data_IF_060889398233
#
_entry.id   IF_060889398233
#
_cell.length_a   1.000
_cell.length_b   1.000
_cell.length_c   1.000
_cell.angle_alpha   90.00
_cell.angle_beta   90.00
_cell.angle_gamma   90.00
#
_symmetry.space_group_name_H-M   'P 1'
#
loop_
_entity.id
_entity.type
_entity.pdbx_description
1 polymer ?
#
# COMPACT_ATOMS: atom_id res chain seq x y z
N UNK A 1 16.03 15.38 13.62
CA UNK A 1 14.68 15.53 14.37
C UNK A 1 13.63 15.89 13.38
N UNK A 2 13.30 14.45 12.69
CA UNK A 2 11.72 15.37 11.47
C UNK A 2 10.87 15.59 12.53
N UNK A 3 9.98 17.03 12.78
CA UNK A 3 8.92 17.33 13.55
C UNK A 3 7.50 16.14 13.11
N UNK A 4 6.99 15.64 13.68
CA UNK A 4 5.03 15.34 13.57
C UNK A 4 4.72 16.28 12.73
N UNK A 5 4.64 16.16 11.47
CA UNK A 5 3.48 16.92 11.11
C UNK A 5 1.84 16.92 11.91
N UNK A 6 1.05 18.23 12.27
CA UNK A 6 0.34 17.96 12.96
C UNK A 6 -1.57 17.71 12.05
N UNK A 7 -1.70 17.02 11.64
CA UNK A 7 -2.39 16.83 10.75
C UNK A 7 -3.86 17.39 11.23
N UNK A 8 -4.35 18.42 11.51
CA UNK A 8 -5.69 18.54 11.97
C UNK A 8 -6.53 18.65 11.02
N UNK A 9 -6.67 16.77 10.61
CA UNK A 9 -8.01 16.47 10.01
C UNK A 9 -8.88 15.40 10.82
N UNK A 10 -10.22 15.53 10.56
CA UNK A 10 -11.14 14.49 10.95
C UNK A 10 -10.45 13.48 10.85
N UNK A 11 -10.23 12.42 12.17
CA UNK A 11 -9.65 11.20 12.27
C UNK A 11 -10.19 10.13 10.94
N UNK A 12 -11.56 10.06 10.83
CA UNK A 12 -12.47 9.11 9.79
C UNK A 12 -11.84 9.11 8.46
N UNK A 13 -11.20 10.46 8.01
CA UNK A 13 -10.01 10.76 7.29
C UNK A 13 -8.95 9.75 6.80
N UNK A 14 -8.35 9.36 7.67
CA UNK A 14 -7.46 8.95 8.07
C UNK A 14 -7.54 7.21 7.80
N UNK A 15 -8.66 6.44 7.74
CA UNK A 15 -8.99 5.11 8.09
C UNK A 15 -9.74 4.82 6.32
N UNK A 16 -10.05 5.76 5.77
CA UNK A 16 -11.34 5.39 4.56
C UNK A 16 -10.14 4.87 3.61
N UNK A 17 -8.84 5.13 3.25
CA UNK A 17 -7.58 4.84 2.10
C UNK A 17 -6.69 3.99 2.93
N UNK A 18 -7.03 3.26 4.24
CA UNK A 18 -5.94 2.42 5.11
C UNK A 18 -4.54 2.82 5.06
N UNK A 19 -4.04 2.31 3.77
CA UNK A 19 -2.62 3.00 3.38
C UNK A 19 -1.94 3.46 2.19
N UNK A 20 -3.27 3.84 0.96
CA UNK A 20 -3.57 4.62 0.28
C UNK A 20 -3.77 6.41 0.90
N UNK A 21 -3.89 7.24 -0.39
CA UNK A 21 -4.41 8.30 -0.14
C UNK A 21 -5.72 8.42 -0.58
N UNK A 22 -6.59 9.25 0.39
CA UNK A 22 -7.87 9.90 -0.19
C UNK A 22 -7.77 10.60 -1.77
N UNK A 23 -8.41 11.35 -2.40
CA UNK A 23 -8.86 11.68 -3.92
C UNK A 23 -10.14 11.61 -4.00
N UNK A 24 -10.39 12.82 -4.52
CA UNK A 24 -12.15 13.36 -5.01
C UNK A 24 -12.19 12.94 -6.50
N UNK A 25 -12.64 12.34 -7.05
CA UNK A 25 -13.15 12.32 -8.10
C UNK A 25 -14.40 12.57 -9.15
N UNK A 26 -14.70 13.35 -10.11
CA UNK A 26 -15.57 13.49 -10.64
C UNK A 26 -16.40 14.40 -10.11
N UNK A 27 -17.29 15.14 -10.90
CA UNK A 27 -18.25 16.15 -10.33
C UNK A 27 -19.21 16.10 -9.08
N UNK A 28 -19.23 14.83 -8.71
CA UNK A 28 -20.09 14.32 -7.74
C UNK A 28 -19.35 14.07 -6.28
N UNK A 29 -17.58 14.33 -6.37
CA UNK A 29 -16.64 14.86 -5.83
C UNK A 29 -16.38 13.06 -4.85
N UNK A 30 -16.79 11.98 -5.42
CA UNK A 30 -16.87 10.75 -4.98
C UNK A 30 -15.04 10.26 -4.53
N UNK A 31 -15.40 9.96 -2.99
CA UNK A 31 -13.94 9.72 -2.73
C UNK A 31 -13.56 8.04 -3.33
N UNK A 32 -12.28 8.31 -3.54
CA UNK A 32 -11.61 7.03 -3.93
C UNK A 32 -10.01 7.23 -3.38
N UNK A 33 -9.23 5.94 -4.02
CA UNK A 33 -8.09 5.71 -3.25
C UNK A 33 -7.20 4.93 -4.14
N UNK A 34 -5.95 6.08 -3.79
CA UNK A 34 -4.89 6.06 -4.61
C UNK A 34 -4.04 4.86 -3.69
N UNK A 35 -3.99 3.58 -4.20
CA UNK A 35 -2.79 2.54 -3.23
C UNK A 35 -1.51 2.79 -3.57
N UNK A 36 -0.57 2.48 -2.84
CA UNK A 36 0.69 2.52 -3.21
C UNK A 36 1.32 0.83 -3.63
N UNK A 37 2.25 0.28 -4.23
CA UNK A 37 2.48 -0.48 -4.84
C UNK A 37 2.60 -1.96 -3.75
N UNK A 38 2.05 -2.70 -4.32
CA UNK A 38 1.53 -4.02 -3.38
C UNK A 38 0.73 -3.78 -2.54
N UNK A 39 -0.49 -2.68 -2.57
CA UNK A 39 -1.78 -2.90 -1.79
C UNK A 39 -2.72 -2.29 -3.11
N UNK A 40 -3.92 -3.10 -2.86
CA UNK A 40 -4.94 -2.88 -3.92
C UNK A 40 -6.38 -3.51 -3.19
N UNK A 41 -7.60 -3.30 -3.81
CA UNK A 41 -8.83 -2.96 -3.39
C UNK A 41 -9.25 -1.61 -3.50
N UNK A 42 -10.73 -1.21 -3.00
CA UNK A 42 -11.22 0.04 -3.02
C UNK A 42 -10.50 0.72 -1.75
N UNK A 43 -10.05 0.33 -0.92
CA UNK A 43 -9.67 1.18 0.16
C UNK A 43 -7.94 0.61 0.23
N UNK A 44 -7.81 -0.17 -0.62
CA UNK A 44 -6.31 -0.29 -0.85
C UNK A 44 -5.48 -1.30 1.12
N UNK A 45 -6.89 -1.98 1.20
CA UNK A 45 -6.87 -3.23 2.23
C UNK A 45 -6.17 -4.33 2.19
N UNK A 46 -5.72 -4.74 0.97
CA UNK A 46 -4.95 -6.00 0.60
C UNK A 46 -3.45 -5.84 -0.17
N UNK A 47 -2.85 -6.38 1.01
CA UNK A 47 -1.28 -6.70 0.54
C UNK A 47 -1.56 -7.43 -0.06
N UNK A 48 0.03 -7.51 -1.58
CA UNK A 48 0.32 -8.78 -2.45
C UNK A 48 1.32 -8.98 -1.42
N UNK A 49 1.60 -10.13 -1.03
CA UNK A 49 2.80 -10.52 0.01
C UNK A 49 3.40 -11.56 -1.47
N UNK A 50 4.50 -10.68 -1.96
CA UNK A 50 5.48 -11.77 -2.91
C UNK A 50 6.30 -11.86 -1.73
N UNK A 51 6.84 -13.40 -2.10
CA UNK A 51 7.67 -14.38 -1.31
C UNK A 51 8.73 -14.87 -2.23
N UNK A 52 10.09 -14.41 -2.50
CA UNK A 52 10.96 -14.46 -3.04
C UNK A 52 10.97 -16.34 -2.75
N UNK A 53 11.07 -16.62 -3.41
CA UNK A 53 12.00 -18.24 -3.26
C UNK A 53 13.25 -18.48 -3.85
N UNK A 54 13.88 -18.44 -2.66
CA UNK A 54 15.46 -18.59 -3.58
C UNK A 54 16.38 -20.15 -3.13
N UNK A 55 16.85 -21.07 -4.29
CA UNK A 55 16.84 -22.70 -4.28
C UNK A 55 18.35 -22.30 -4.20
N UNK A 56 19.17 -22.81 -4.14
CA UNK A 56 20.58 -22.76 -4.24
C UNK A 56 20.65 -24.43 -5.16
N UNK A 57 20.38 -24.65 -6.14
CA UNK A 57 21.23 -25.68 -6.66
C UNK A 57 22.71 -25.97 -7.06
N UNK A 58 22.82 -26.84 -6.19
CA UNK A 58 24.55 -27.33 -6.16
C UNK A 58 24.64 -28.39 -7.17
N UNK A 59 25.73 -28.13 -8.14
CA UNK A 59 25.69 -28.94 -9.09
C UNK A 59 26.37 -30.15 -8.59
N UNK A 60 26.00 -31.85 -8.95
CA UNK A 60 26.20 -32.76 -8.14
C UNK A 60 27.39 -33.35 -9.48
N UNK A 61 28.70 -33.50 -8.97
CA UNK A 61 29.73 -34.16 -9.59
C UNK A 61 30.80 -33.20 -10.30
N UNK A 62 31.77 -33.28 -9.52
CA UNK A 62 33.17 -32.65 -10.72
C UNK A 62 34.31 -33.82 -9.81
N UNK A 63 34.71 -34.71 -10.29
CA UNK A 63 35.35 -36.13 -9.85
C UNK A 63 35.86 -36.10 -11.37
#
# INVERSE_FOLDING_TARGET
PKKPLEINTNVELIEYCNRGIVIYEGKSYEKKCLCPPNYFGDRCQWQNQRISLTRQIRPVGSH
#
